data_IF_189368181490
#
_entry.id   IF_189368181490
#
_cell.length_a   1.000
_cell.length_b   1.000
_cell.length_c   1.000
_cell.angle_alpha   90.00
_cell.angle_beta   90.00
_cell.angle_gamma   90.00
#
_symmetry.space_group_name_H-M   'P 1'
#
loop_
_entity.id
_entity.type
_entity.pdbx_description
1 polymer ?
#
# COMPACT_ATOMS: atom_id res chain seq x y z
N UNK A 1 -1.09 5.04 -2.38
CA UNK A 1 -1.04 3.52 -2.15
C UNK A 1 -2.21 3.30 -0.83
N UNK A 2 -3.00 2.35 -1.13
CA UNK A 2 -3.87 1.99 0.20
C UNK A 2 -3.24 0.38 0.42
N UNK A 3 -2.69 1.06 1.46
CA UNK A 3 -1.86 -0.69 2.27
C UNK A 3 -2.90 -1.48 2.98
N UNK A 4 -4.01 -0.57 3.65
CA UNK A 4 -5.61 -1.45 4.40
C UNK A 4 -6.00 -2.69 3.28
N UNK A 5 -6.46 -2.01 1.58
CA UNK A 5 -6.77 -2.78 0.98
C UNK A 5 -5.76 -3.83 0.55
N UNK A 6 -4.84 -3.46 0.36
CA UNK A 6 -3.67 -4.77 0.00
C UNK A 6 -3.58 -5.50 1.11
N UNK A 7 -3.90 -5.68 2.65
CA UNK A 7 -3.83 -6.62 3.37
C UNK A 7 -5.04 -7.27 3.45
N UNK A 8 -6.13 -6.88 3.33
CA UNK A 8 -7.48 -7.29 3.09
C UNK A 8 -6.94 -8.32 1.74
N UNK A 9 -6.82 -7.82 0.42
CA UNK A 9 -6.68 -8.87 -0.58
C UNK A 9 -5.74 -9.74 -0.74
N UNK A 10 -4.52 -9.44 0.01
CA UNK A 10 -3.72 -10.52 0.47
C UNK A 10 -4.61 -11.37 1.83
N UNK A 11 -5.29 -11.58 2.38
CA UNK A 11 -5.86 -12.65 3.08
C UNK A 11 -5.53 -12.08 4.51
N UNK A 12 -5.46 -10.87 4.52
CA UNK A 12 -5.25 -10.57 6.36
C UNK A 12 -6.10 -9.92 7.04
N UNK A 13 -6.56 -10.56 8.12
CA UNK A 13 -7.22 -9.44 8.85
C UNK A 13 -6.90 -8.27 9.14
N UNK A 14 -7.76 -6.81 9.38
CA UNK A 14 -7.67 -5.62 9.43
C UNK A 14 -8.30 -5.63 11.40
N UNK A 15 -7.83 -5.33 12.14
CA UNK A 15 -8.19 -5.06 13.16
C UNK A 15 -8.31 -3.57 13.21
N UNK A 16 -8.95 -2.61 14.15
CA UNK A 16 -8.93 -1.53 14.46
C UNK A 16 -8.53 -1.63 15.96
N UNK A 17 -7.65 -1.25 16.18
CA UNK A 17 -7.40 -1.24 18.02
C UNK A 17 -8.08 0.35 18.58
N UNK A 18 -7.64 1.05 17.98
CA UNK A 18 -8.12 2.63 19.13
C UNK A 18 -8.05 3.80 17.63
N UNK A 19 -8.75 4.43 18.28
CA UNK A 19 -8.67 5.73 17.65
C UNK A 19 -8.86 6.84 18.74
N UNK A 20 -7.21 7.65 17.80
CA UNK A 20 -6.95 9.01 19.13
C UNK A 20 -7.08 10.09 18.07
N UNK A 21 -8.30 10.86 18.38
CA UNK A 21 -8.57 12.08 17.47
C UNK A 21 -8.86 11.45 16.05
N UNK A 22 -8.53 12.37 14.97
CA UNK A 22 -8.67 11.88 13.81
C UNK A 22 -7.69 10.23 13.47
N UNK A 23 -6.86 9.79 14.10
CA UNK A 23 -5.52 9.05 14.17
C UNK A 23 -6.36 7.56 14.03
N UNK A 24 -6.33 6.67 13.33
CA UNK A 24 -6.59 5.41 13.77
C UNK A 24 -5.54 4.47 13.78
N UNK A 25 -5.59 3.64 14.27
CA UNK A 25 -4.44 2.71 15.43
C UNK A 25 -4.70 1.27 14.44
N UNK A 26 -4.49 0.49 13.57
CA UNK A 26 -4.67 -0.40 12.98
C UNK A 26 -3.37 -1.87 13.13
N UNK A 27 -4.12 -2.91 13.47
CA UNK A 27 -3.46 -4.56 13.31
C UNK A 27 -3.71 -5.17 12.63
N UNK A 28 -2.85 -5.91 12.11
CA UNK A 28 -3.07 -6.81 11.12
C UNK A 28 -2.69 -8.66 11.08
N UNK A 29 -3.14 -9.15 11.20
CA UNK A 29 -3.11 -10.50 10.99
C UNK A 29 -3.35 -11.30 10.13
N UNK A 30 -2.44 -12.50 10.08
CA UNK A 30 -2.68 -13.84 8.89
C UNK A 30 -2.03 -14.99 9.49
N UNK A 31 -2.15 -15.56 8.36
CA UNK A 31 -0.71 -16.87 8.24
C UNK A 31 0.67 -16.62 7.40
N UNK A 32 1.35 -16.59 7.89
CA UNK A 32 2.92 -16.00 7.41
C UNK A 32 2.18 -16.68 5.50
N UNK A 33 1.64 -17.23 4.96
CA UNK A 33 1.45 -17.51 3.84
C UNK A 33 0.72 -15.89 3.08
N UNK A 34 -0.47 -15.56 4.32
CA UNK A 34 -0.91 -14.70 3.28
C UNK A 34 0.23 -12.72 3.67
N UNK A 35 0.94 -13.05 4.92
CA UNK A 35 2.09 -12.43 5.67
C UNK A 35 2.80 -11.92 3.88
N UNK A 36 3.61 -13.20 3.71
CA UNK A 36 4.11 -13.03 2.14
C UNK A 36 3.47 -12.90 0.92
N UNK A 37 1.91 -12.85 0.61
CA UNK A 37 1.72 -12.42 -0.71
C UNK A 37 1.13 -10.85 -0.24
N UNK A 38 0.91 -10.06 1.19
CA UNK A 38 1.28 -8.83 1.50
C UNK A 38 2.44 -7.93 1.44
N UNK A 39 3.45 -8.26 1.46
CA UNK A 39 5.02 -8.26 1.36
C UNK A 39 4.81 -7.92 0.00
N UNK A 40 4.74 -9.55 -1.08
CA UNK A 40 4.95 -9.25 -2.35
C UNK A 40 3.91 -7.79 -2.68
N UNK A 41 2.50 -7.63 -2.72
CA UNK A 41 2.25 -6.66 -3.07
C UNK A 41 2.61 -5.46 -2.71
N UNK A 42 2.94 -4.70 -1.65
CA UNK A 42 3.48 -4.12 -0.90
C UNK A 42 4.12 -3.36 -1.94
N UNK A 43 5.61 -4.32 -2.27
CA UNK A 43 6.40 -3.62 -3.21
C UNK A 43 6.23 -3.90 -4.54
N UNK A 44 5.35 -4.56 -5.18
CA UNK A 44 4.59 -3.75 -6.50
C UNK A 44 4.34 -2.82 -6.63
N UNK A 45 3.30 -2.23 -5.38
CA UNK A 45 2.60 -0.82 -5.20
C UNK A 45 3.90 -0.05 -5.42
N UNK A 46 4.79 -0.45 -4.81
CA UNK A 46 5.69 0.99 -4.48
C UNK A 46 6.65 1.32 -6.04
N UNK A 47 7.03 0.54 -6.85
CA UNK A 47 7.59 0.27 -8.17
C UNK A 47 6.74 1.11 -8.99
N UNK A 48 5.47 0.87 -8.56
CA UNK A 48 3.98 1.26 -9.42
C UNK A 48 3.86 2.70 -9.41
N UNK A 49 3.91 3.28 -8.38
CA UNK A 49 4.42 4.15 -7.61
C UNK A 49 5.43 5.51 -8.19
N UNK A 50 6.34 4.75 -8.36
CA UNK A 50 7.67 5.35 -9.03
C UNK A 50 7.67 5.38 -10.52
N UNK A 51 7.62 4.48 -10.83
CA UNK A 51 6.86 4.48 -12.81
C UNK A 51 6.21 5.31 -13.03
N UNK A 52 4.88 5.70 -12.48
CA UNK A 52 3.95 6.83 -12.23
C UNK A 52 4.72 8.17 -12.34
N UNK A 53 5.48 8.31 -11.16
CA UNK A 53 5.59 9.58 -10.78
C UNK A 53 7.15 9.97 -11.99
N UNK A 54 7.70 9.08 -12.73
CA UNK A 54 8.38 9.75 -13.58
C UNK A 54 8.01 10.10 -15.03
N UNK A 55 6.89 9.67 -15.20
CA UNK A 55 5.90 10.24 -16.42
C UNK A 55 5.26 11.13 -16.48
N UNK A 56 5.73 12.21 -15.52
CA UNK A 56 4.94 13.17 -14.68
C UNK A 56 5.38 14.51 -15.46
N UNK A 57 6.74 14.23 -15.54
CA UNK A 57 7.75 14.96 -16.43
C UNK A 57 7.07 15.58 -18.01
N UNK A 58 6.71 16.75 -18.06
CA UNK A 58 5.91 17.40 -19.57
C UNK A 58 7.54 17.72 -20.72
N UNK A 59 7.53 16.97 -21.93
CA UNK A 59 8.50 17.14 -22.74
C UNK A 59 8.70 18.83 -22.96
N UNK A 60 10.08 19.07 -22.48
CA UNK A 60 9.97 21.03 -22.74
C UNK A 60 10.39 21.06 -23.90
N UNK A 61 9.02 22.42 -24.32
CA UNK A 61 8.82 22.68 -25.74
C UNK A 61 10.03 23.28 -25.78
N UNK A 62 10.67 22.86 -26.72
CA UNK A 62 11.74 23.45 -27.76
C UNK A 62 11.46 24.40 -28.67
N UNK A 63 11.68 26.16 -28.48
CA UNK A 63 11.21 27.32 -28.77
C UNK A 63 12.00 27.26 -30.26
#
# INVERSE_FOLDING_TARGET
MDIIGMARASGMAVILDGRIGREEYQSVCGSLSALQRFADAVRQGAVQQSGRQKRTTPPARKA
#
